data_IF_222863997024
#
_entry.id   IF_222863997024
#
_cell.length_a   1.000
_cell.length_b   1.000
_cell.length_c   1.000
_cell.angle_alpha   90.00
_cell.angle_beta   90.00
_cell.angle_gamma   90.00
#
_symmetry.space_group_name_H-M   'P 1'
#
loop_
_entity.id
_entity.type
_entity.pdbx_description
1 polymer ?
#
# COMPACT_ATOMS: atom_id res chain seq x y z
N UNK A 1 -9.47 7.68 1.08
CA UNK A 1 -7.96 6.55 1.60
C UNK A 1 -7.49 5.34 0.94
N UNK A 2 -7.30 5.55 -0.12
CA UNK A 2 -7.18 4.25 -1.18
C UNK A 2 -5.82 3.87 -1.48
N UNK A 3 -4.81 4.84 -1.47
CA UNK A 3 -3.46 4.91 -2.21
C UNK A 3 -2.22 4.34 -1.81
N UNK A 4 -2.55 4.32 -0.37
CA UNK A 4 -1.47 3.76 0.62
C UNK A 4 -1.59 2.34 0.80
N UNK A 5 -2.22 1.67 -0.38
CA UNK A 5 -2.12 -0.14 0.20
C UNK A 5 -1.41 -0.72 -0.52
N UNK A 6 -0.95 0.13 -2.09
CA UNK A 6 -1.09 -0.86 -3.28
C UNK A 6 0.78 -0.96 -2.92
N UNK A 7 1.20 0.07 -2.48
CA UNK A 7 2.70 0.42 -2.31
C UNK A 7 3.54 -0.57 -1.28
N UNK A 8 2.72 -0.99 -0.34
CA UNK A 8 2.69 -2.35 0.95
C UNK A 8 2.31 -3.56 0.10
N UNK A 9 1.72 -3.73 -0.70
CA UNK A 9 1.73 -5.04 -1.40
C UNK A 9 2.97 -5.29 -2.45
N UNK A 10 3.29 -4.26 -3.00
CA UNK A 10 4.03 -4.67 -4.04
C UNK A 10 5.53 -4.98 -3.19
N UNK A 11 5.80 -4.03 -2.18
CA UNK A 11 7.61 -4.16 -1.00
C UNK A 11 7.22 -5.65 -0.15
N UNK A 12 5.93 -6.15 0.00
CA UNK A 12 5.84 -7.50 0.37
C UNK A 12 6.20 -8.63 -0.39
N UNK A 13 5.89 -8.20 -1.80
CA UNK A 13 5.91 -9.26 -2.56
C UNK A 13 7.23 -9.71 -3.10
N UNK A 14 7.84 -8.77 -3.01
CA UNK A 14 9.48 -8.82 -3.45
C UNK A 14 10.37 -9.16 -2.48
N UNK A 15 10.19 -9.26 -0.63
CA UNK A 15 10.67 -9.61 0.07
C UNK A 15 10.78 -10.65 0.76
N UNK A 16 10.47 -11.84 -0.16
CA UNK A 16 9.61 -13.51 0.54
C UNK A 16 10.69 -14.47 -0.23
N UNK A 17 11.56 -14.14 -0.83
CA UNK A 17 12.23 -14.70 -0.73
C UNK A 17 13.60 -15.07 -0.24
N UNK A 18 13.88 -14.25 1.37
CA UNK A 18 14.15 -14.46 2.28
C UNK A 18 13.99 -14.45 3.94
N UNK A 19 12.69 -14.67 4.05
CA UNK A 19 12.27 -14.45 5.46
C UNK A 19 12.29 -15.65 6.37
N UNK A 20 12.43 -15.79 7.34
CA UNK A 20 12.44 -16.51 8.25
C UNK A 20 10.38 -17.21 8.76
N UNK A 21 10.77 -18.33 8.66
CA UNK A 21 9.19 -19.21 8.82
C UNK A 21 8.25 -18.27 9.64
N UNK A 22 8.62 -17.12 10.38
CA UNK A 22 7.59 -16.53 11.60
C UNK A 22 7.24 -15.18 10.79
N UNK A 23 8.28 -14.61 9.92
CA UNK A 23 7.75 -13.29 9.07
C UNK A 23 7.15 -13.71 7.63
N UNK A 24 7.30 -14.94 7.43
CA UNK A 24 6.44 -15.34 6.00
C UNK A 24 4.71 -15.58 6.88
N UNK A 25 4.71 -15.64 8.18
CA UNK A 25 3.19 -15.45 8.58
C UNK A 25 2.55 -14.31 8.85
N UNK A 26 3.68 -13.35 9.41
CA UNK A 26 3.04 -11.74 9.46
C UNK A 26 2.29 -11.53 8.15
N UNK A 27 3.47 -11.79 7.66
CA UNK A 27 3.44 -10.89 5.77
C UNK A 27 1.92 -11.77 5.12
N UNK A 28 1.46 -13.10 5.39
CA UNK A 28 0.29 -13.73 5.12
C UNK A 28 -1.06 -12.85 5.92
N UNK A 29 -0.65 -12.40 7.13
CA UNK A 29 -1.73 -11.89 8.20
C UNK A 29 -1.79 -10.42 7.07
N UNK A 30 -1.05 -9.90 6.92
CA UNK A 30 -1.00 -8.63 6.26
C UNK A 30 -1.62 -8.56 5.01
N UNK A 31 -1.42 -9.96 4.09
CA UNK A 31 -2.09 -9.75 3.04
C UNK A 31 -3.19 -10.21 2.92
N UNK A 32 -4.02 -10.76 3.91
CA UNK A 32 -5.37 -11.12 4.02
C UNK A 32 -5.82 -10.10 4.67
N UNK A 33 -5.34 -9.09 5.84
CA UNK A 33 -6.04 -7.74 6.20
C UNK A 33 -6.05 -6.87 5.01
N UNK A 34 -5.04 -6.68 4.11
CA UNK A 34 -5.12 -5.78 3.21
C UNK A 34 -6.24 -5.93 2.05
N UNK A 35 -6.55 -7.58 1.62
CA UNK A 35 -7.31 -7.90 0.76
C UNK A 35 -8.83 -7.62 0.82
N UNK A 36 -9.02 -8.02 2.80
CA UNK A 36 -10.35 -7.69 3.54
C UNK A 36 -10.14 -6.02 3.18
N UNK A 37 -9.83 -4.95 3.52
CA UNK A 37 -9.74 -3.57 3.49
C UNK A 37 -10.47 -3.37 2.61
N UNK A 38 -9.86 -3.91 1.15
CA UNK A 38 -10.19 -3.65 -0.08
C UNK A 38 -11.10 -4.21 -0.95
N UNK A 39 -11.64 -5.21 -0.16
CA UNK A 39 -13.17 -6.27 -0.62
C UNK A 39 -12.78 -7.13 -1.35
N UNK A 40 -11.48 -7.41 -1.78
CA UNK A 40 -10.93 -8.43 -2.68
C UNK A 40 -10.61 -9.67 -2.72
N UNK A 41 -10.99 -10.49 -2.28
CA UNK A 41 -10.71 -12.46 -2.35
C UNK A 41 -9.51 -12.52 -3.28
N UNK A 42 -8.69 -12.26 -3.98
CA UNK A 42 -7.22 -12.28 -4.21
C UNK A 42 -7.01 -11.04 -4.73
N UNK A 43 -5.41 -11.16 -4.99
CA UNK A 43 -4.46 -10.45 -5.58
C UNK A 43 -5.29 -9.79 -7.21
N UNK A 44 -4.78 -9.01 -7.83
CA UNK A 44 -5.28 -8.86 -9.74
C UNK A 44 -4.29 -9.31 -10.23
N UNK A 45 -4.32 -9.83 -11.10
CA UNK A 45 -3.57 -10.33 -12.03
C UNK A 45 -2.45 -9.12 -12.88
N UNK A 46 -1.36 -9.33 -12.42
CA UNK A 46 -0.80 -7.49 -12.58
C UNK A 46 -0.79 -7.52 -14.29
N UNK A 47 -0.59 -8.67 -14.91
CA UNK A 47 -0.46 -8.60 -16.76
C UNK A 47 -1.54 -8.14 -17.35
N UNK A 48 -2.41 -8.41 -16.77
CA UNK A 48 -4.00 -7.62 -16.87
C UNK A 48 -4.71 -6.87 -16.36
N UNK A 49 -3.81 -5.77 -15.68
CA UNK A 49 -3.73 -4.74 -15.47
C UNK A 49 -3.52 -3.37 -16.13
N UNK A 50 -4.06 -2.85 -17.19
CA UNK A 50 -3.95 -1.93 -18.62
C UNK A 50 -3.60 -0.49 -17.84
N UNK A 51 -2.38 -0.59 -17.60
CA UNK A 51 -2.20 0.86 -16.99
C UNK A 51 -1.16 1.51 -17.80
N UNK A 52 -1.29 3.11 -18.30
CA UNK A 52 -0.90 3.70 -19.17
C UNK A 52 0.27 4.76 -18.36
N UNK A 53 1.31 5.02 -18.62
CA UNK A 53 2.61 5.82 -18.07
C UNK A 53 1.96 6.76 -17.49
N UNK A 54 0.76 7.66 -18.38
CA UNK A 54 -0.05 8.87 -17.82
C UNK A 54 -1.15 8.36 -16.79
N UNK A 55 -1.56 7.54 -16.49
CA UNK A 55 -2.54 7.96 -15.73
C UNK A 55 -1.57 6.89 -14.18
N UNK A 56 0.29 5.86 -14.36
CA UNK A 56 0.78 5.90 -13.52
C UNK A 56 1.11 7.40 -12.93
N UNK A 57 1.69 8.44 -13.60
CA UNK A 57 2.32 9.86 -13.03
C UNK A 57 1.42 10.24 -12.66
N UNK A 58 -0.07 10.78 -12.98
CA UNK A 58 -1.34 11.20 -12.63
C UNK A 58 -1.58 10.68 -11.12
N UNK A 59 -1.41 8.82 -11.03
CA UNK A 59 -1.13 8.48 -9.76
C UNK A 59 -0.51 8.84 -8.56
N UNK A 60 0.60 8.87 -8.92
CA UNK A 60 2.18 9.00 -8.12
C UNK A 60 1.91 10.46 -7.60
N UNK A 61 1.50 11.75 -8.32
CA UNK A 61 1.44 12.68 -8.12
C UNK A 61 0.51 13.38 -7.32
N UNK A 62 -1.22 12.63 -7.05
CA UNK A 62 -1.93 12.44 -5.91
C UNK A 62 -1.67 12.15 -4.94
N UNK A 63 -0.66 10.69 -4.82
CA UNK A 63 -0.08 9.87 -3.56
C UNK A 63 0.93 10.59 -2.91
N UNK A 64 1.60 11.29 -3.95
CA UNK A 64 2.60 12.51 -3.01
C UNK A 64 1.60 13.54 -2.22
N UNK A 65 1.04 14.27 -3.01
CA UNK A 65 0.11 15.42 -2.33
C UNK A 65 -0.54 14.93 -1.16
N UNK A 66 -1.21 13.46 -0.74
CA UNK A 66 -1.88 13.00 0.10
C UNK A 66 -0.91 13.20 1.03
N UNK A 67 0.62 12.16 0.65
CA UNK A 67 1.61 11.72 2.03
C UNK A 67 1.84 13.25 2.49
N UNK A 68 1.96 14.42 1.72
CA UNK A 68 2.63 15.30 2.49
C UNK A 68 1.33 16.41 3.03
N UNK A 69 -0.08 16.20 2.61
CA UNK A 69 -1.07 16.41 3.61
C UNK A 69 -1.15 15.53 4.78
N UNK A 70 -0.94 14.47 4.64
CA UNK A 70 -0.82 13.73 6.04
C UNK A 70 0.40 13.88 6.92
N UNK A 71 1.22 14.04 6.33
CA UNK A 71 2.28 14.82 7.48
C UNK A 71 2.08 15.62 7.91
N UNK A 72 1.74 16.73 6.95
CA UNK A 72 1.33 18.11 8.18
C UNK A 72 0.16 18.27 8.92
N UNK A 73 -0.71 16.86 8.81
CA UNK A 73 -1.55 16.47 9.88
C UNK A 73 -0.99 16.33 10.62
N UNK A 74 -0.29 15.05 10.94
CA UNK A 74 0.99 14.54 11.87
C UNK A 74 1.31 15.64 12.60
N UNK A 75 1.98 16.63 11.96
CA UNK A 75 2.77 17.40 12.60
C UNK A 75 2.10 18.72 13.37
N UNK A 76 0.75 19.05 12.51
CA UNK A 76 -0.09 19.86 13.56
C UNK A 76 -1.09 19.06 14.24
N UNK A 77 -0.93 18.01 14.50
CA UNK A 77 -1.62 17.17 16.20
C UNK A 77 -0.11 17.68 17.23
N UNK A 78 -0.05 18.81 17.90
CA UNK A 78 0.15 19.22 19.03
C UNK A 78 -0.96 18.14 19.92
N UNK A 79 0.10 17.92 20.67
CA UNK A 79 -1.06 17.25 21.58
C UNK A 79 -1.68 18.11 23.12
N UNK A 80 -2.74 18.63 22.48
CA UNK A 80 -3.75 19.90 23.16
C UNK A 80 -4.12 19.34 23.95
N UNK A 81 -3.50 18.98 26.15
CA UNK A 81 -3.98 18.57 27.18
C UNK A 81 -3.67 17.11 27.48
#
# INVERSE_FOLDING_TARGET
MLLGCWALLILVSVSTASFEPEDAVEVEILKRKMLAGLGMKSLPDMRQVNTSQTVMRRMQRKYLRSVKRSQRELLSFEPTG
#
